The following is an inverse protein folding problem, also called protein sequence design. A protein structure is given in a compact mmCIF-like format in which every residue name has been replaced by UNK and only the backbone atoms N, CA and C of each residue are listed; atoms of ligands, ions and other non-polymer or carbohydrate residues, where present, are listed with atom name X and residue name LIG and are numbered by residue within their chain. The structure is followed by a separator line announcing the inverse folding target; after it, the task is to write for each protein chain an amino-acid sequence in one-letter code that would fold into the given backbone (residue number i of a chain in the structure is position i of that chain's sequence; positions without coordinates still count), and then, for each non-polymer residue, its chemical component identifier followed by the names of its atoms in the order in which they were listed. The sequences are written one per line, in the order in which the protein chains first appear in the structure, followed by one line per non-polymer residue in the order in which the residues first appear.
data_IF_393015174704
#
_entry.id   IF_393015174704
#
_cell.length_a   1.000
_cell.length_b   1.000
_cell.length_c   1.000
_cell.angle_alpha   90.00
_cell.angle_beta   90.00
_cell.angle_gamma   90.00
#
_symmetry.space_group_name_H-M   'P 1'
#
loop_
_entity.id
_entity.type
_entity.pdbx_description
1 polymer ?
#
# COMPACT_ATOMS: atom_id res chain seq x y z
N UNK A 1 -32.05 -32.89 11.69
CA UNK A 1 -31.74 -31.68 12.75
C UNK A 1 -30.03 -31.41 12.71
N UNK A 2 -29.31 -32.58 12.43
CA UNK A 2 -27.61 -32.29 12.70
C UNK A 2 -27.21 -31.58 11.17
N UNK A 3 -27.32 -32.02 10.31
CA UNK A 3 -26.93 -32.02 8.84
C UNK A 3 -27.62 -30.42 8.40
N UNK A 4 -28.43 -29.83 9.54
CA UNK A 4 -28.54 -28.13 9.14
C UNK A 4 -27.74 -27.50 9.88
N UNK A 5 -27.60 -27.84 11.33
CA UNK A 5 -26.08 -27.07 11.98
C UNK A 5 -24.88 -27.12 11.37
N UNK A 6 -24.70 -28.25 10.77
CA UNK A 6 -23.33 -28.41 10.35
C UNK A 6 -23.21 -27.50 8.81
N UNK A 7 -24.42 -27.30 8.03
CA UNK A 7 -24.46 -26.36 6.89
C UNK A 7 -24.46 -24.89 7.09
N UNK A 8 -25.06 -24.70 8.44
CA UNK A 8 -25.03 -23.39 8.86
C UNK A 8 -23.53 -22.77 9.35
N UNK A 9 -23.34 -23.66 10.45
CA UNK A 9 -21.67 -23.53 10.39
C UNK A 9 -20.52 -23.25 9.70
N UNK A 10 -20.93 -23.86 8.21
CA UNK A 10 -19.43 -23.91 6.74
C UNK A 10 -19.90 -22.55 6.46
N UNK A 11 -21.07 -22.14 6.12
CA UNK A 11 -21.21 -21.23 5.80
C UNK A 11 -20.74 -19.92 6.39
N UNK A 12 -20.90 -19.83 7.75
CA UNK A 12 -20.76 -18.43 8.92
C UNK A 12 -19.15 -18.34 8.80
N UNK A 13 -18.15 -19.92 8.40
CA UNK A 13 -16.70 -20.36 8.79
C UNK A 13 -16.53 -19.54 7.37
N UNK A 14 -16.67 -19.96 7.04
CA UNK A 14 -16.81 -19.00 4.86
C UNK A 14 -16.73 -17.45 4.88
N UNK A 15 -17.50 -17.12 5.40
CA UNK A 15 -18.36 -15.85 5.89
C UNK A 15 -17.04 -14.95 6.46
N UNK A 16 -16.67 -15.78 7.83
CA UNK A 16 -15.58 -14.73 8.39
C UNK A 16 -14.23 -15.02 7.79
N UNK A 17 -13.53 -16.35 7.06
CA UNK A 17 -12.40 -16.05 6.36
C UNK A 17 -12.25 -15.13 5.23
N UNK A 18 -13.67 -15.15 4.40
CA UNK A 18 -13.59 -14.38 3.38
C UNK A 18 -13.39 -12.50 3.72
N UNK A 19 -13.83 -12.42 5.02
CA UNK A 19 -13.89 -11.17 5.96
C UNK A 19 -12.70 -10.92 6.31
N UNK A 20 -12.00 -12.04 6.79
CA UNK A 20 -10.87 -11.86 7.21
C UNK A 20 -9.62 -11.35 6.30
N UNK A 21 -9.92 -12.59 5.39
CA UNK A 21 -8.89 -12.46 3.98
C UNK A 21 -8.63 -10.81 3.50
N UNK A 22 -10.29 -10.52 2.94
CA UNK A 22 -9.94 -9.33 2.54
C UNK A 22 -9.49 -8.23 3.52
N UNK A 23 -9.65 -7.97 5.17
CA UNK A 23 -9.12 -7.25 5.86
C UNK A 23 -7.63 -7.01 5.73
N UNK A 24 -6.86 -8.52 6.16
CA UNK A 24 -5.56 -8.77 5.56
C UNK A 24 -4.98 -7.96 4.43
N UNK A 25 -5.55 -8.14 3.57
CA UNK A 25 -5.15 -7.16 1.94
C UNK A 25 -4.87 -6.08 2.24
N UNK A 26 -6.68 -5.75 3.01
CA UNK A 26 -6.58 -3.73 2.66
C UNK A 26 -5.15 -3.22 3.59
N UNK A 27 -4.81 -3.80 4.74
CA UNK A 27 -3.80 -3.80 6.03
C UNK A 27 -2.65 -3.03 5.26
N UNK A 28 -2.39 -4.40 4.64
CA UNK A 28 -1.43 -4.89 3.57
C UNK A 28 -0.63 -3.55 2.71
N UNK A 29 -1.78 -3.13 1.74
CA UNK A 29 -2.18 -1.92 1.33
C UNK A 29 -2.02 -0.66 1.85
N UNK A 30 -2.69 -0.43 2.96
CA UNK A 30 -2.36 0.91 3.66
C UNK A 30 -1.32 1.19 4.43
N UNK A 31 -0.06 -0.33 4.71
CA UNK A 31 1.15 -0.48 5.04
C UNK A 31 2.12 -0.23 4.24
N UNK A 32 1.82 -0.72 2.92
CA UNK A 32 2.40 -0.19 1.51
C UNK A 32 2.49 1.37 1.31
N UNK A 33 1.26 2.20 1.51
CA UNK A 33 1.72 3.76 1.13
C UNK A 33 1.82 4.38 1.94
N UNK A 34 1.85 4.13 3.32
CA UNK A 34 2.78 4.57 4.43
C UNK A 34 4.11 4.38 4.00
N UNK A 35 4.65 3.27 4.21
CA UNK A 35 6.05 2.66 3.97
C UNK A 35 6.11 3.74 2.85
N UNK A 36 6.40 3.60 1.37
CA UNK A 36 6.57 4.49 0.50
C UNK A 36 6.42 5.91 0.61
N UNK A 37 5.51 6.52 1.58
CA UNK A 37 5.72 7.99 2.11
C UNK A 37 6.57 8.02 2.85
N UNK A 38 6.77 7.16 3.45
CA UNK A 38 8.26 7.43 4.82
C UNK A 38 9.27 7.17 3.73
N UNK A 39 9.92 6.29 2.61
CA UNK A 39 11.01 6.16 1.94
C UNK A 39 10.98 7.52 1.03
N UNK A 40 9.84 7.98 0.75
CA UNK A 40 10.05 8.88 -0.38
C UNK A 40 10.47 10.46 0.80
N UNK A 41 10.30 10.27 1.75
CA UNK A 41 10.71 11.16 2.58
C UNK A 41 12.38 10.99 3.25
N UNK A 42 12.83 9.73 3.49
CA UNK A 42 14.20 9.65 3.58
C UNK A 42 15.02 10.19 2.26
N UNK A 43 14.77 10.07 1.34
CA UNK A 43 15.09 10.25 -0.07
C UNK A 43 14.72 11.77 -0.21
N UNK A 44 14.19 12.60 0.12
CA UNK A 44 14.20 13.84 -0.09
C UNK A 44 15.18 14.26 1.09
N UNK A 45 15.02 14.05 2.30
CA UNK A 45 16.12 14.40 3.37
C UNK A 45 17.27 14.09 3.24
N UNK A 46 17.42 13.15 2.37
CA UNK A 46 19.42 12.67 1.93
C UNK A 46 19.26 13.85 1.09
N UNK A 47 18.94 13.41 0.37
CA UNK A 47 19.32 14.93 -1.15
C UNK A 47 19.23 16.38 -0.52
N UNK A 48 18.28 16.64 -0.08
CA UNK A 48 18.34 17.92 0.76
C UNK A 48 19.67 18.24 1.76
N UNK A 49 19.79 17.34 3.00
CA UNK A 49 20.66 17.83 3.82
C UNK A 49 22.00 16.89 3.74
N UNK A 50 22.17 15.28 3.41
CA UNK A 50 23.49 14.90 3.27
C UNK A 50 23.56 14.76 1.71
N UNK A 51 23.30 15.69 0.96
CA UNK A 51 23.50 15.49 -0.29
C UNK A 51 24.15 14.20 -1.10
N UNK A 52 23.10 12.98 -0.31
CA UNK A 52 23.27 11.62 -0.95
C UNK A 52 22.97 11.48 -2.36
N UNK A 53 23.56 10.65 -3.11
CA UNK A 53 23.30 10.87 -4.68
C UNK A 53 21.94 9.69 -4.31
N UNK A 54 21.36 9.98 -5.98
CA UNK A 54 20.08 8.95 -5.68
C UNK A 54 20.40 7.52 -5.79
N UNK A 55 21.31 6.92 -6.38
CA UNK A 55 21.72 5.51 -6.07
C UNK A 55 21.94 4.89 -4.77
N UNK A 56 22.74 5.54 -4.11
CA UNK A 56 22.97 5.30 -3.14
C UNK A 56 21.62 5.23 -1.42
N UNK A 57 20.89 6.16 -1.67
CA UNK A 57 19.53 5.71 -1.06
C UNK A 57 18.33 5.04 -1.91
N UNK A 58 18.48 4.78 -2.80
CA UNK A 58 17.62 3.68 -3.36
C UNK A 58 18.21 2.14 -2.88
N UNK A 59 19.49 2.33 -2.76
CA UNK A 59 20.48 0.89 -2.13
C UNK A 59 19.97 1.08 -0.28
N UNK A 60 20.23 1.65 -0.20
CA UNK A 60 19.52 1.98 1.80
C UNK A 60 18.25 1.64 1.76
N UNK A 61 17.38 2.39 0.81
CA UNK A 61 15.73 1.78 0.66
C UNK A 61 15.86 0.44 0.51
N UNK A 62 16.67 -0.68 -0.13
CA UNK A 62 16.29 -1.64 -0.45
C UNK A 62 16.17 -2.85 0.35
N UNK A 63 16.69 -2.43 1.33
CA UNK A 63 16.97 -2.93 2.60
C UNK A 63 15.62 -3.16 4.12
N UNK A 64 14.97 -2.54 3.23
CA UNK A 64 13.47 -2.24 3.91
C UNK A 64 12.54 -3.14 3.89
N UNK A 65 12.08 -3.93 5.13
CA UNK A 65 11.11 -5.23 4.79
C UNK A 65 9.63 -4.78 4.30
N UNK A 66 9.40 -3.32 4.33
CA UNK A 66 7.99 -3.30 4.39
C UNK A 66 7.94 -2.50 2.50
N UNK A 67 8.83 -1.70 1.61
CA UNK A 67 8.57 -1.01 0.43
C UNK A 67 9.60 -1.72 -0.40
N UNK A 68 10.96 -2.38 0.32
CA UNK A 68 12.43 -2.38 -0.36
C UNK A 68 12.14 -3.60 -1.29
N UNK A 69 11.69 -4.74 -1.59
CA UNK A 69 11.43 -5.30 -2.40
C UNK A 69 11.74 -4.11 -4.18
N UNK A 70 10.40 -3.35 -4.13
CA UNK A 70 10.37 -2.11 -5.02
C UNK A 70 11.56 -1.35 -5.52
N UNK A 71 12.64 -1.03 -4.19
CA UNK A 71 13.84 -0.06 -4.22
C UNK A 71 14.86 -1.09 -5.05
N UNK A 72 14.55 -2.57 -4.73
CA UNK A 72 15.67 -3.42 -4.55
C UNK A 72 15.70 -3.30 -6.37
N UNK A 73 14.35 -3.88 -6.93
CA UNK A 73 14.18 -3.72 -8.45
C UNK A 73 14.53 -3.03 -9.21
N UNK A 74 14.63 -1.41 -8.49
CA UNK A 74 14.80 -0.28 -9.60
C UNK A 74 16.70 -0.21 -9.25
N UNK A 75 17.01 -0.60 -8.24
CA UNK A 75 18.58 -1.05 -8.09
C UNK A 75 18.97 -1.99 -9.17
N UNK A 76 18.24 -3.09 -9.08
CA UNK A 76 18.84 -4.47 -9.87
C UNK A 76 18.89 -3.71 -11.19
N UNK A 77 17.96 -3.02 -11.56
CA UNK A 77 17.78 -2.13 -13.40
C UNK A 77 19.06 -1.38 -13.62
N UNK A 78 19.21 -0.30 -12.56
CA UNK A 78 20.69 0.69 -12.80
C UNK A 78 21.69 -0.26 -13.09
N UNK A 79 22.16 -1.05 -11.95
CA UNK A 79 23.25 -2.26 -12.19
C UNK A 79 23.32 -2.94 -13.75
N UNK A 80 22.02 -2.62 -14.29
CA UNK A 80 22.16 -3.13 -15.81
C UNK A 80 22.01 -1.93 -17.11
N UNK A 81 22.79 -0.84 -16.21
CA UNK A 81 23.10 0.52 -17.22
C UNK A 81 21.63 0.85 -17.88
N UNK A 82 20.59 0.63 -17.14
CA UNK A 82 18.93 0.81 -17.46
C UNK A 82 19.19 2.59 -17.14
N UNK A 83 18.55 3.69 -17.15
CA UNK A 83 18.66 4.93 -16.88
C UNK A 83 17.43 4.98 -15.98
N UNK A 84 17.89 5.89 -14.63
CA UNK A 84 17.44 5.85 -13.76
C UNK A 84 15.86 5.84 -13.52
N UNK A 85 15.66 7.21 -14.79
CA UNK A 85 13.85 7.39 -14.65
C UNK A 85 13.24 5.84 -15.15
N UNK A 86 13.88 5.72 -16.44
CA UNK A 86 13.30 4.26 -16.75
C UNK A 86 12.94 3.12 -15.83
N UNK A 87 13.92 2.81 -15.03
CA UNK A 87 14.30 1.53 -13.96
C UNK A 87 13.26 2.00 -13.44
N UNK A 88 12.66 3.51 -13.09
CA UNK A 88 11.83 3.78 -11.71
C UNK A 88 10.25 3.35 -12.41
N UNK A 89 9.89 4.06 -13.13
CA UNK A 89 8.64 4.00 -14.14
C UNK A 89 8.05 2.43 -14.71
N UNK A 90 9.60 1.53 -14.84
CA UNK A 90 8.92 0.28 -15.26
C UNK A 90 8.94 -0.54 -14.08
N UNK A 91 9.61 -0.25 -13.12
CA UNK A 91 9.24 -0.69 -11.43
C UNK A 91 7.38 -0.34 -10.73
N UNK A 92 7.32 0.61 -11.02
CA UNK A 92 6.13 1.52 -10.39
C UNK A 92 4.96 1.13 -10.94
N UNK A 93 5.28 0.91 -13.07
CA UNK A 93 4.31 0.63 -13.36
C UNK A 93 3.73 -1.01 -13.01
N UNK A 94 4.29 -1.64 -12.36
CA UNK A 94 3.75 -3.15 -11.99
C UNK A 94 3.18 -3.07 -10.35
N UNK A 95 3.49 -1.61 -10.24
CA UNK A 95 2.82 -2.09 -8.48
C UNK A 95 1.08 -2.26 -8.81
N UNK A 96 0.59 -3.65 -8.08
CA UNK A 96 -1.06 -3.77 -8.18
C UNK A 96 -2.00 -2.32 -7.76
N UNK A 97 -1.33 -1.94 -7.02
CA UNK A 97 -2.14 -0.05 -6.37
C UNK A 97 -2.18 0.40 -7.51
N UNK A 98 -2.77 0.89 -8.42
CA UNK A 98 -2.98 1.49 -9.46
C UNK A 98 -2.58 3.32 -8.83
N UNK A 99 -3.30 3.32 -8.13
CA UNK A 99 -3.21 4.58 -7.49
C UNK A 99 -1.40 5.31 -6.96
N UNK A 100 -0.97 4.36 -6.16
CA UNK A 100 -0.01 4.50 -5.91
C UNK A 100 1.35 4.43 -6.48
N UNK A 101 0.69 3.46 -7.68
CA UNK A 101 1.89 3.31 -8.95
C UNK A 101 1.84 5.01 -9.44
N UNK A 102 0.48 5.51 -9.98
CA UNK A 102 0.33 6.46 -10.62
C UNK A 102 1.39 8.08 -10.06
N UNK A 103 1.11 8.20 -8.82
CA UNK A 103 1.34 8.91 -7.87
C UNK A 103 3.08 9.04 -7.95
N UNK A 104 3.73 7.73 -7.44
CA UNK A 104 5.18 7.39 -7.95
C UNK A 104 5.76 7.50 -9.77
N UNK A 105 4.90 7.25 -10.44
CA UNK A 105 5.52 7.01 -11.57
C UNK A 105 5.38 8.82 -12.52
N UNK A 106 4.70 9.87 -11.47
CA UNK A 106 4.64 11.14 -11.64
C UNK A 106 6.22 11.47 -11.60
N UNK A 107 6.70 10.95 -10.62
CA UNK A 107 7.63 11.58 -9.91
C UNK A 107 8.98 11.58 -10.63
N UNK A 108 9.71 12.87 -11.01
CA UNK A 108 10.65 13.15 -12.57
C UNK A 108 11.81 13.03 -11.32
N UNK A 109 12.75 12.21 -11.84
CA UNK A 109 14.05 11.94 -10.39
C UNK A 109 15.39 12.42 -11.41
N UNK A 110 15.22 13.59 -12.93
CA UNK A 110 15.53 14.14 -13.42
C UNK A 110 16.20 15.31 -13.25
N UNK A 111 17.16 16.32 -13.29
CA UNK A 111 17.31 17.87 -13.11
C UNK A 111 18.23 18.28 -12.06
N UNK A 112 17.77 19.48 -11.42
CA UNK A 112 18.74 20.03 -10.17
C UNK A 112 18.21 19.28 -8.94
N UNK A 113 18.56 19.57 -8.24
CA UNK A 113 18.26 19.15 -6.85
C UNK A 113 16.94 19.57 -6.10
N UNK A 114 17.10 20.61 -6.27
CA UNK A 114 15.52 21.21 -5.62
C UNK A 114 14.31 20.92 -6.68
N UNK A 115 14.45 20.84 -7.59
CA UNK A 115 13.25 20.60 -8.22
C UNK A 115 12.94 18.71 -8.24
N UNK A 116 14.22 17.70 -8.20
CA UNK A 116 13.88 16.72 -7.44
C UNK A 116 13.31 16.40 -6.03
N UNK A 117 14.13 17.23 -4.72
CA UNK A 117 13.51 17.38 -3.79
C UNK A 117 11.82 17.38 -3.89
N UNK A 118 11.43 18.73 -4.24
CA UNK A 118 9.99 19.17 -4.80
C UNK A 118 9.00 18.44 -5.30
N UNK A 119 9.86 17.56 -6.17
CA UNK A 119 8.67 16.37 -6.88
C UNK A 119 8.36 15.03 -6.05
N UNK A 120 10.13 14.39 -5.17
CA UNK A 120 9.32 14.00 -3.92
C UNK A 120 8.54 14.35 -2.91
N UNK A 121 8.66 15.07 -2.67
CA UNK A 121 7.94 16.63 -1.61
C UNK A 121 6.17 16.12 -1.85
N UNK A 122 5.88 16.60 -3.38
CA UNK A 122 4.72 16.35 -3.39
C UNK A 122 4.39 14.95 -3.47
N UNK A 123 5.04 13.91 -3.82
CA UNK A 123 4.49 12.41 -4.62
C UNK A 123 3.95 11.95 -2.49
N UNK A 124 5.26 12.25 -1.77
CA UNK A 124 4.99 12.06 -0.38
C UNK A 124 3.49 12.78 0.16
N UNK A 125 3.44 14.15 0.15
CA UNK A 125 2.03 14.47 0.33
C UNK A 125 1.07 13.96 0.21
N UNK A 126 0.83 13.60 -1.59
CA UNK A 126 -0.32 12.68 -2.12
C UNK A 126 -0.38 11.27 -1.33
N UNK A 127 1.07 10.50 -1.14
CA UNK A 127 0.72 9.38 -0.42
C UNK A 127 0.06 9.35 0.73
N UNK A 128 0.39 10.03 1.24
CA UNK A 128 -0.37 10.59 2.82
C UNK A 128 -1.63 10.65 2.63
N UNK A 129 -2.19 11.71 1.65
CA UNK A 129 -3.10 12.32 1.19
C UNK A 129 -3.81 10.93 1.38
N UNK A 130 -3.35 10.01 0.19
CA UNK A 130 -4.26 8.58 -0.25
C UNK A 130 -4.50 7.45 1.16
N UNK A 131 -2.64 7.47 2.29
CA UNK A 131 -3.51 6.26 3.23
C UNK A 131 -4.44 7.45 4.48
N UNK A 132 -4.47 8.88 4.54
CA UNK A 132 -5.50 9.64 5.64
C UNK A 132 -7.14 9.20 4.69
N UNK A 133 -7.24 8.91 3.34
CA UNK A 133 -8.65 9.17 2.74
C UNK A 133 -9.19 7.53 2.93
N UNK A 134 -7.78 6.45 2.45
CA UNK A 134 -8.14 5.09 2.88
C UNK A 134 -9.09 4.93 4.55
N UNK A 135 -7.66 5.31 5.36
CA UNK A 135 -8.25 4.92 6.59
C UNK A 135 -9.34 5.86 7.36
N UNK A 136 -9.65 6.87 6.77
CA UNK A 136 -11.36 7.35 7.24
C UNK A 136 -12.41 7.05 6.57
N UNK A 137 -12.03 6.04 5.20
CA UNK A 137 -13.33 4.96 4.36
C UNK A 137 -13.48 3.81 5.45
N UNK A 138 -12.22 3.36 5.88
CA UNK A 138 -12.54 1.86 6.61
C UNK A 138 -12.90 1.85 7.76
N UNK A 139 -12.92 3.07 8.32
CA UNK A 139 -13.95 3.56 9.43
C UNK A 139 -15.30 3.70 9.44
N UNK A 140 -15.75 3.89 8.60
CA UNK A 140 -17.41 3.96 7.89
C UNK A 140 -17.57 2.70 7.46
N UNK A 141 -16.93 1.93 7.00
CA UNK A 141 -17.23 0.84 6.34
C UNK A 141 -17.20 -0.41 7.11
N UNK A 142 -16.49 -0.30 8.25
CA UNK A 142 -16.46 -1.35 9.42
C UNK A 142 -17.50 -1.14 10.11
N UNK A 143 -18.34 0.49 10.94
CA UNK A 143 -19.44 -0.05 11.30
C UNK A 143 -20.57 -0.57 10.50
N UNK A 144 -20.33 -0.17 8.94
CA UNK A 144 -21.47 -0.54 8.08
C UNK A 144 -21.60 -2.40 8.44
N UNK A 145 -20.28 -2.98 8.39
CA UNK A 145 -20.29 -4.60 8.06
C UNK A 145 -20.58 -4.65 9.24
N UNK A 146 -19.92 -4.39 10.58
CA UNK A 146 -19.96 -4.95 11.50
C UNK A 146 -22.11 -4.93 12.07
N UNK A 147 -22.93 -3.61 11.95
CA UNK A 147 -24.09 -3.47 12.01
C UNK A 147 -24.80 -4.62 10.93
N UNK A 148 -24.63 -4.90 9.87
CA UNK A 148 -24.90 -6.26 8.75
C UNK A 148 -24.26 -7.51 9.24
N UNK A 149 -23.29 -7.94 9.83
CA UNK A 149 -23.39 -9.08 10.74
C UNK A 149 -24.41 -9.06 11.72
N UNK A 150 -24.07 -8.03 12.24
CA UNK A 150 -24.92 -8.07 13.60
C UNK A 150 -26.85 -8.65 13.21
N UNK A 151 -26.93 -7.66 12.18
CA UNK A 151 -28.71 -8.32 11.80
C UNK A 151 -28.97 -9.59 10.84
N UNK A 152 -27.99 -9.73 10.43
CA UNK A 152 -27.67 -11.33 9.70
C UNK A 152 -27.87 -12.07 10.54
N UNK A 153 -26.76 -12.46 11.88
CA UNK A 153 -27.16 -13.29 12.91
C UNK A 153 -28.10 -13.45 13.21
N UNK A 154 -28.96 -12.04 13.82
CA UNK A 154 -30.15 -12.07 14.75
C UNK A 154 -31.07 -12.38 13.98
N UNK A 155 -31.33 -12.57 11.77
CA UNK A 155 -31.89 -13.19 11.52
C UNK A 155 -32.23 -14.37 11.26
N UNK A 156 -30.60 -15.16 11.13
CA UNK A 156 -30.49 -16.35 11.49
C UNK A 156 -31.22 -17.19 12.58
N UNK A 157 -31.01 -16.78 14.15
CA UNK A 157 -31.24 -16.85 14.89
C UNK A 157 -32.47 -17.09 15.17
N UNK A 158 -33.39 -15.76 14.52
CA UNK A 158 -34.95 -15.76 14.60
C UNK A 158 -35.83 -17.17 13.78
N UNK A 159 -34.78 -17.23 12.42
CA UNK A 159 -35.12 -18.17 11.56
C UNK A 159 -34.89 -20.14 12.28
N UNK A 160 -34.32 -20.12 13.45
CA UNK A 160 -34.01 -21.10 14.02
C UNK A 160 -34.79 -21.07 14.87
N UNK A 161 -35.46 -20.74 15.59
CA UNK A 161 -36.07 -20.68 16.40
C UNK A 161 -37.96 -20.63 16.34
#
# INVERSE_FOLDING_TARGET
MSTALWGAGLVLAASLWGLWSYYARQKQRRVLVWALAAALGEMESGIRWLQTPLPVLLEGLSGREDCGVWFRKVTEQLQGDVPLQVAWDSVFSVLEDTENGEILRRVTLSGDRERVTGELRRAREELEALYRRRCGEDGQRMRVTAAAALCGAGFVIILLI
#
